data_IF_480150882696
#
_entry.id   IF_480150882696
#
_cell.length_a   1.000
_cell.length_b   1.000
_cell.length_c   1.000
_cell.angle_alpha   90.00
_cell.angle_beta   90.00
_cell.angle_gamma   90.00
#
_symmetry.space_group_name_H-M   'P 1'
#
loop_
_entity.id
_entity.type
_entity.pdbx_description
1 polymer ?
#
# COMPACT_ATOMS: atom_id res chain seq x y z
N UNK A 1 14.50 41.15 -49.79
CA UNK A 1 14.68 41.29 -48.58
C UNK A 1 14.23 40.81 -47.10
N UNK A 2 14.48 39.52 -46.94
CA UNK A 2 13.80 38.62 -45.75
C UNK A 2 14.45 38.24 -44.99
N UNK A 3 16.06 38.29 -44.80
CA UNK A 3 16.95 37.80 -43.37
C UNK A 3 17.15 39.12 -42.51
N UNK A 4 16.99 40.22 -42.93
CA UNK A 4 17.10 41.48 -42.06
C UNK A 4 15.33 41.58 -41.01
N UNK A 5 14.67 41.14 -42.23
CA UNK A 5 13.11 41.14 -41.53
C UNK A 5 12.86 40.46 -40.33
N UNK A 6 13.21 38.97 -40.99
CA UNK A 6 12.96 37.85 -39.66
C UNK A 6 13.93 38.08 -38.61
N UNK A 7 15.85 38.83 -38.84
CA UNK A 7 16.22 39.35 -37.56
C UNK A 7 15.51 40.32 -36.60
N UNK A 8 14.77 40.99 -37.78
CA UNK A 8 14.54 41.98 -36.10
C UNK A 8 12.72 42.10 -35.86
N UNK A 9 11.90 41.10 -36.63
CA UNK A 9 10.31 40.47 -35.97
C UNK A 9 10.41 39.68 -35.04
N UNK A 10 11.21 38.41 -35.69
CA UNK A 10 11.11 37.08 -34.83
C UNK A 10 11.68 37.58 -33.02
N UNK A 11 12.59 38.16 -32.72
CA UNK A 11 12.74 38.35 -31.45
C UNK A 11 11.76 39.24 -30.20
N UNK A 12 11.33 40.30 -31.03
CA UNK A 12 9.86 40.66 -30.19
C UNK A 12 8.74 39.92 -30.53
N UNK A 13 8.88 38.88 -31.34
CA UNK A 13 7.32 37.84 -31.22
C UNK A 13 7.67 37.02 -30.44
N UNK A 14 8.65 36.51 -30.14
CA UNK A 14 8.88 35.59 -29.44
C UNK A 14 9.14 35.67 -27.83
N UNK A 15 9.96 37.22 -27.71
CA UNK A 15 9.46 37.64 -26.49
C UNK A 15 8.01 37.97 -26.36
N UNK A 16 7.44 37.85 -26.89
CA UNK A 16 5.53 38.27 -26.23
C UNK A 16 5.44 37.13 -26.34
N UNK A 17 5.39 35.92 -27.44
CA UNK A 17 5.08 34.95 -26.66
C UNK A 17 5.45 34.26 -25.74
N UNK A 18 6.74 34.55 -25.21
CA UNK A 18 7.38 34.22 -23.87
C UNK A 18 6.61 34.56 -22.61
N UNK A 19 6.09 36.02 -22.80
CA UNK A 19 5.46 36.61 -21.97
C UNK A 19 3.92 36.04 -21.74
N UNK A 20 3.36 35.81 -22.64
CA UNK A 20 2.29 35.30 -22.65
C UNK A 20 1.93 34.04 -22.11
N UNK A 21 2.91 33.04 -22.26
CA UNK A 21 3.05 31.58 -21.97
C UNK A 21 3.49 31.91 -20.38
N UNK A 22 4.28 32.70 -20.02
CA UNK A 22 4.72 33.40 -18.63
C UNK A 22 3.27 33.22 -18.07
N UNK A 23 2.94 34.19 -18.69
CA UNK A 23 1.77 34.82 -18.03
C UNK A 23 0.57 34.35 -17.49
N UNK A 24 0.01 32.76 -18.40
CA UNK A 24 -0.56 31.85 -18.23
C UNK A 24 -0.04 30.76 -17.43
N UNK A 25 0.86 30.76 -16.98
CA UNK A 25 1.87 29.97 -16.08
C UNK A 25 1.60 30.34 -14.34
N UNK A 26 1.86 31.42 -14.65
CA UNK A 26 1.91 32.17 -13.13
C UNK A 26 0.64 33.14 -12.54
N UNK A 27 -0.09 33.60 -13.96
CA UNK A 27 -1.68 33.70 -13.75
C UNK A 27 -2.58 32.45 -13.84
N UNK A 28 -3.33 32.24 -12.89
CA UNK A 28 -4.15 31.02 -12.55
C UNK A 28 -5.56 31.93 -13.74
N UNK A 29 -5.31 32.10 -14.96
CA UNK A 29 -6.13 32.59 -15.52
C UNK A 29 -7.43 31.21 -16.03
N UNK A 30 -7.98 30.83 -15.00
CA UNK A 30 -8.54 29.58 -15.79
C UNK A 30 -9.51 30.32 -16.94
N UNK A 31 -9.57 29.36 -17.71
CA UNK A 31 -10.39 29.78 -19.27
C UNK A 31 -11.44 28.51 -19.23
N UNK A 32 -12.45 28.79 -17.59
CA UNK A 32 -13.34 28.32 -17.51
C UNK A 32 -13.81 28.69 -16.63
N UNK A 33 -15.50 28.87 -16.54
CA UNK A 33 -16.18 29.22 -14.82
C UNK A 33 -15.97 28.61 -13.96
N UNK A 34 -16.73 28.81 -13.10
CA UNK A 34 -17.08 28.83 -11.65
C UNK A 34 -15.75 28.63 -10.85
N UNK A 35 -15.46 29.70 -10.70
CA UNK A 35 -15.24 30.18 -8.91
C UNK A 35 -16.13 31.02 -8.16
N UNK A 36 -17.05 30.21 -7.63
CA UNK A 36 -18.25 30.33 -6.78
C UNK A 36 -17.56 31.36 -5.16
N UNK A 37 -17.41 32.95 -5.51
CA UNK A 37 -17.23 33.41 -4.29
C UNK A 37 -18.69 33.03 -3.53
N UNK A 38 -18.34 32.75 -2.62
CA UNK A 38 -19.91 32.34 -1.63
C UNK A 38 -20.26 33.99 -1.39
N UNK A 39 -21.52 33.51 -1.85
CA UNK A 39 -22.80 35.08 -1.24
C UNK A 39 -23.26 34.24 -0.05
N UNK A 40 -23.63 35.26 0.10
CA UNK A 40 -24.67 35.34 2.02
C UNK A 40 -26.17 34.70 1.47
N UNK A 41 -26.46 33.37 2.05
CA UNK A 41 -28.39 32.99 1.78
C UNK A 41 -28.97 34.08 2.07
N UNK A 42 -29.79 33.60 0.73
CA UNK A 42 -31.55 34.02 0.67
C UNK A 42 -31.44 34.76 -0.70
N UNK A 43 -31.88 33.70 -1.69
CA UNK A 43 -32.85 34.26 -2.69
C UNK A 43 -33.25 33.26 -3.71
N UNK A 44 -34.19 32.41 -3.71
CA UNK A 44 -35.73 32.10 -4.66
C UNK A 44 -35.26 32.02 -6.10
N UNK A 45 -34.89 31.00 -6.70
CA UNK A 45 -36.28 29.88 -7.90
C UNK A 45 -35.93 31.11 -8.71
N UNK A 46 -35.46 30.32 -10.22
CA UNK A 46 -36.43 30.07 -10.96
C UNK A 46 -35.43 30.15 -12.23
N UNK A 47 -35.79 29.07 -13.60
CA UNK A 47 -35.98 29.25 -14.51
C UNK A 47 -34.45 28.05 -15.73
N UNK A 48 -35.14 27.28 -16.45
CA UNK A 48 -34.43 26.00 -16.80
C UNK A 48 -33.25 26.36 -18.03
N UNK A 49 -32.69 25.27 -18.52
CA UNK A 49 -31.50 25.17 -19.26
C UNK A 49 -30.50 24.31 -19.45
N UNK A 50 -29.92 23.63 -20.18
CA UNK A 50 -29.40 22.18 -19.97
C UNK A 50 -27.98 22.21 -19.00
N UNK A 51 -28.35 21.39 -18.17
CA UNK A 51 -27.39 21.26 -17.14
C UNK A 51 -27.06 20.05 -16.65
N UNK A 52 -26.93 18.88 -17.65
CA UNK A 52 -27.08 17.59 -18.01
C UNK A 52 -25.73 17.28 -17.67
N UNK A 53 -24.53 18.20 -18.18
CA UNK A 53 -23.38 18.28 -18.66
C UNK A 53 -22.08 18.55 -17.64
N UNK A 54 -22.21 19.50 -16.47
CA UNK A 54 -21.31 19.84 -15.48
C UNK A 54 -21.30 18.62 -14.14
N UNK A 55 -22.45 18.31 -14.19
CA UNK A 55 -22.78 17.32 -12.67
C UNK A 55 -21.92 16.29 -12.59
N UNK A 56 -21.25 15.63 -14.10
CA UNK A 56 -20.64 14.44 -14.34
C UNK A 56 -19.29 14.32 -13.75
N UNK A 57 -18.54 15.59 -13.54
CA UNK A 57 -17.23 15.43 -13.48
C UNK A 57 -17.14 15.75 -12.09
N UNK A 58 -17.57 16.29 -11.17
CA UNK A 58 -17.42 16.48 -9.82
C UNK A 58 -17.54 15.42 -8.95
N UNK A 59 -18.56 14.38 -9.88
CA UNK A 59 -19.02 13.46 -9.11
C UNK A 59 -18.26 12.12 -8.91
N UNK A 60 -16.51 12.15 -9.70
CA UNK A 60 -15.98 11.47 -9.38
C UNK A 60 -14.76 11.43 -8.46
N UNK A 61 -14.70 12.41 -7.63
CA UNK A 61 -13.63 12.57 -6.69
C UNK A 61 -14.41 12.09 -5.35
N UNK A 62 -16.06 12.13 -4.79
CA UNK A 62 -17.03 11.98 -3.53
C UNK A 62 -16.13 10.33 -3.95
N UNK A 63 -15.88 9.99 -2.47
CA UNK A 63 -16.34 8.27 -2.34
C UNK A 63 -17.65 7.79 -2.58
N UNK A 64 -17.99 7.02 -3.36
CA UNK A 64 -19.39 6.61 -3.28
C UNK A 64 -19.53 6.14 -1.62
N UNK A 65 -20.66 6.45 -1.14
CA UNK A 65 -20.81 6.42 0.11
C UNK A 65 -21.43 4.75 0.25
N UNK A 66 -20.88 3.92 -0.06
CA UNK A 66 -20.59 2.27 0.00
C UNK A 66 -21.48 2.15 1.44
N UNK A 67 -22.44 1.78 1.53
CA UNK A 67 -23.09 1.07 2.71
C UNK A 67 -22.42 0.35 3.33
N UNK A 68 -22.10 0.82 4.83
CA UNK A 68 -20.72 0.04 5.73
C UNK A 68 -21.98 -0.98 6.78
N UNK A 69 -21.04 -2.39 6.30
CA UNK A 69 -21.92 -3.51 6.94
C UNK A 69 -21.36 -3.16 8.60
N UNK A 70 -22.57 -3.47 9.79
CA UNK A 70 -22.24 -3.03 10.79
C UNK A 70 -21.60 -4.33 11.74
N UNK A 71 -20.67 -3.86 11.90
CA UNK A 71 -19.55 -4.89 12.59
C UNK A 71 -19.74 -4.85 14.08
N UNK A 72 -19.52 -5.49 15.10
CA UNK A 72 -19.71 -5.71 16.47
C UNK A 72 -18.25 -4.85 16.48
N UNK A 73 -18.45 -4.30 18.18
CA UNK A 73 -17.02 -3.86 18.33
C UNK A 73 -16.33 -5.19 18.42
N UNK A 74 -16.41 -6.01 18.94
CA UNK A 74 -15.62 -7.56 18.92
C UNK A 74 -14.83 -7.87 18.19
N UNK A 75 -15.48 -7.86 16.33
CA UNK A 75 -14.50 -8.08 15.58
C UNK A 75 -13.98 -7.26 14.89
N UNK A 76 -14.10 -5.55 14.82
CA UNK A 76 -13.18 -4.62 14.90
C UNK A 76 -11.89 -4.49 15.86
N UNK A 77 -12.11 -4.80 16.90
CA UNK A 77 -11.05 -4.72 17.96
C UNK A 77 -9.92 -6.28 18.08
N UNK A 78 -9.35 -6.18 17.40
CA UNK A 78 -7.78 -7.63 17.79
C UNK A 78 -7.19 -6.94 17.81
N UNK A 79 -7.04 -7.34 19.68
CA UNK A 79 -6.13 -7.24 20.01
C UNK A 79 -5.61 -8.96 21.07
N UNK A 80 -4.58 -8.74 20.30
CA UNK A 80 -3.61 -10.22 20.74
C UNK A 80 -2.60 -9.81 22.04
N UNK A 81 -2.50 -10.61 22.64
CA UNK A 81 -1.12 -10.42 23.83
C UNK A 81 0.08 -11.38 22.68
N UNK A 82 0.79 -10.95 22.01
CA UNK A 82 1.85 -11.97 21.09
C UNK A 82 3.18 -12.04 22.76
N UNK A 83 3.34 -13.23 22.71
CA UNK A 83 4.20 -13.28 23.26
C UNK A 83 5.61 -14.47 22.50
N UNK A 84 6.52 -13.39 22.34
CA UNK A 84 7.55 -13.71 21.19
C UNK A 84 8.73 -14.27 22.13
N UNK A 85 8.29 -14.37 23.21
CA UNK A 85 9.47 -15.26 24.16
C UNK A 85 8.72 -17.24 24.86
N UNK A 86 7.03 -17.00 24.32
CA UNK A 86 6.92 -17.87 25.00
C UNK A 86 6.53 -18.54 23.77
N UNK A 87 5.62 -19.60 23.37
CA UNK A 87 5.04 -20.17 21.78
C UNK A 87 4.55 -19.87 21.12
N UNK A 88 4.17 -18.36 21.11
CA UNK A 88 2.97 -17.61 20.09
C UNK A 88 3.84 -17.59 18.88
N UNK A 89 3.26 -18.05 17.23
CA UNK A 89 3.49 -18.35 16.22
C UNK A 89 2.69 -17.56 15.19
N UNK A 90 3.26 -16.56 14.33
CA UNK A 90 2.54 -15.73 13.51
C UNK A 90 2.77 -16.78 12.30
N UNK A 91 1.62 -16.91 11.71
CA UNK A 91 1.14 -17.53 10.69
C UNK A 91 1.02 -16.50 9.26
N UNK A 92 2.07 -16.61 8.12
CA UNK A 92 1.62 -15.71 7.44
C UNK A 92 0.94 -16.50 6.09
N UNK A 93 -0.69 -16.55 5.53
CA UNK A 93 -1.17 -17.07 4.63
C UNK A 93 -0.92 -16.23 2.90
N UNK A 94 -0.07 -16.57 2.55
CA UNK A 94 0.25 -15.73 1.34
C UNK A 94 -0.21 -16.07 0.04
N UNK A 95 -1.54 -15.15 -0.19
CA UNK A 95 -2.21 -15.43 -1.68
C UNK A 95 -1.43 -14.47 -2.42
N UNK A 96 -1.87 -15.53 -3.32
CA UNK A 96 -0.96 -15.04 -5.13
C UNK A 96 -1.79 -13.25 -5.83
N UNK A 97 -0.93 -12.85 -5.98
CA UNK A 97 -0.91 -11.21 -6.18
C UNK A 97 -1.55 -10.55 -5.70
N UNK A 98 -1.38 -10.12 -4.40
CA UNK A 98 -2.10 -9.67 -3.00
C UNK A 98 -0.64 -9.04 -2.51
N UNK A 99 0.09 -8.85 -3.00
CA UNK A 99 1.30 -7.90 -2.92
C UNK A 99 2.15 -8.58 -1.69
N UNK A 100 1.75 -9.78 -1.27
CA UNK A 100 2.49 -10.76 -0.48
C UNK A 100 3.81 -10.64 -0.07
N UNK A 101 4.49 -10.49 -1.51
CA UNK A 101 5.76 -10.61 -1.45
C UNK A 101 6.58 -9.59 -0.29
N UNK A 102 5.89 -8.49 -0.94
CA UNK A 102 6.07 -6.96 -0.54
C UNK A 102 6.16 -7.10 1.34
N UNK A 103 4.81 -7.23 1.75
CA UNK A 103 4.62 -7.70 3.01
C UNK A 103 5.37 -8.72 4.18
N UNK A 104 5.25 -9.99 3.36
CA UNK A 104 6.35 -10.73 3.85
C UNK A 104 7.70 -10.35 3.97
N UNK A 105 8.38 -9.39 2.92
CA UNK A 105 9.81 -8.90 3.22
C UNK A 105 9.55 -8.06 4.91
N UNK A 106 8.74 -6.80 4.82
CA UNK A 106 8.50 -6.00 6.08
C UNK A 106 8.31 -7.07 7.02
N UNK A 107 7.81 -7.98 7.07
CA UNK A 107 7.89 -9.47 8.46
C UNK A 107 9.12 -9.72 8.70
N UNK A 108 10.10 -9.88 7.92
CA UNK A 108 11.61 -10.18 8.32
C UNK A 108 12.61 -9.56 8.35
N UNK A 109 12.76 -8.08 8.06
CA UNK A 109 13.56 -7.37 8.04
C UNK A 109 12.68 -5.37 8.63
N UNK A 110 11.54 -5.56 8.61
CA UNK A 110 11.14 -4.43 9.08
C UNK A 110 10.01 -4.08 10.35
N UNK A 111 10.22 -4.98 11.12
CA UNK A 111 9.84 -4.94 12.67
C UNK A 111 11.01 -4.72 13.54
N UNK A 112 10.41 -3.94 14.40
CA UNK A 112 11.30 -3.80 15.81
C UNK A 112 11.54 -4.57 16.39
N UNK A 113 12.66 -5.69 16.55
CA UNK A 113 12.45 -6.11 17.41
C UNK A 113 13.32 -6.49 18.11
N UNK A 114 13.34 -7.29 19.55
CA UNK A 114 14.69 -7.47 20.07
C UNK A 114 16.09 -8.29 19.98
N UNK A 115 15.65 -9.16 19.12
CA UNK A 115 16.04 -9.94 18.40
C UNK A 115 15.95 -9.98 16.77
N UNK A 116 16.50 -9.25 15.65
CA UNK A 116 15.93 -9.33 14.47
C UNK A 116 16.61 -11.33 13.63
N UNK A 117 15.46 -10.90 12.53
CA UNK A 117 15.85 -11.91 11.59
C UNK A 117 17.01 -12.20 11.06
N UNK A 118 17.67 -13.04 11.34
CA UNK A 118 19.22 -13.33 10.18
C UNK A 118 18.69 -13.36 8.80
N UNK A 119 18.52 -12.73 7.63
CA UNK A 119 18.75 -12.58 6.17
C UNK A 119 20.15 -12.96 5.44
N UNK A 120 20.56 -14.18 4.94
CA UNK A 120 21.88 -13.98 4.38
C UNK A 120 21.80 -13.34 2.99
N UNK A 121 22.78 -12.64 2.60
CA UNK A 121 22.64 -12.02 0.81
C UNK A 121 22.46 -13.61 -0.05
N UNK A 122 21.79 -13.30 -0.89
CA UNK A 122 21.50 -14.38 -2.06
C UNK A 122 20.41 -15.74 -1.84
N UNK A 123 20.14 -15.50 -0.49
CA UNK A 123 19.20 -16.32 0.19
C UNK A 123 17.36 -16.12 0.45
N UNK A 124 16.65 -16.52 -0.36
CA UNK A 124 15.36 -15.84 -0.39
C UNK A 124 14.72 -16.18 0.92
N UNK A 125 15.65 -17.38 2.16
CA UNK A 125 15.09 -18.08 3.48
C UNK A 125 15.91 -16.71 4.64
N UNK A 126 15.26 -16.28 5.51
CA UNK A 126 15.73 -15.94 6.14
C UNK A 126 15.62 -16.28 8.12
N UNK A 127 16.38 -16.23 8.87
CA UNK A 127 16.44 -17.35 10.15
C UNK A 127 15.94 -16.02 11.25
N UNK A 128 14.11 -16.37 11.43
CA UNK A 128 13.37 -16.04 12.32
C UNK A 128 13.27 -16.07 13.58
N UNK A 129 14.20 -16.59 14.86
CA UNK A 129 14.49 -17.17 15.85
C UNK A 129 13.54 -16.91 17.28
N UNK A 130 13.56 -17.11 17.90
CA UNK A 130 12.85 -16.54 19.42
C UNK A 130 13.92 -15.67 19.68
N UNK A 131 14.30 -14.72 20.58
CA UNK A 131 14.49 -14.08 22.11
C UNK A 131 15.13 -15.00 22.92
N UNK A 132 15.84 -15.31 23.25
CA UNK A 132 16.54 -16.23 24.51
C UNK A 132 17.48 -17.96 24.17
N UNK A 133 17.15 -17.64 22.75
CA UNK A 133 18.44 -19.01 22.56
C UNK A 133 17.84 -20.29 21.78
N UNK A 134 16.43 -20.00 22.21
CA UNK A 134 15.74 -21.15 21.06
C UNK A 134 15.75 -21.39 19.50
N UNK A 135 16.16 -22.33 19.61
CA UNK A 135 16.86 -22.72 17.45
C UNK A 135 15.00 -22.63 17.23
N UNK A 136 13.79 -22.14 17.70
CA UNK A 136 12.26 -22.15 17.33
C UNK A 136 11.89 -21.50 16.40
N UNK A 137 11.10 -20.92 15.83
CA UNK A 137 10.72 -19.63 15.06
C UNK A 137 9.71 -19.03 15.63
N UNK A 138 9.25 -17.33 15.68
CA UNK A 138 7.85 -17.31 16.36
C UNK A 138 7.68 -16.85 14.69
N UNK A 139 8.14 -17.09 13.35
CA UNK A 139 6.85 -16.07 12.53
C UNK A 139 7.12 -17.95 11.62
N UNK A 140 6.16 -18.01 11.13
CA UNK A 140 5.81 -19.00 9.76
C UNK A 140 5.28 -17.84 8.90
N UNK A 141 6.22 -18.70 7.76
CA UNK A 141 5.78 -17.59 6.15
C UNK A 141 6.64 -17.75 4.43
N UNK A 142 7.39 -17.75 4.16
CA UNK A 142 7.48 -18.17 2.61
C UNK A 142 9.31 -17.82 3.15
N UNK A 143 9.15 -16.62 3.57
CA UNK A 143 10.64 -16.03 4.15
C UNK A 143 11.46 -16.36 5.45
N UNK A 144 10.45 -16.78 6.13
CA UNK A 144 11.45 -17.62 7.45
C UNK A 144 11.20 -19.19 7.17
N UNK A 145 10.24 -20.10 7.19
CA UNK A 145 10.26 -21.45 7.05
C UNK A 145 10.09 -21.60 6.02
N UNK A 146 9.85 -20.94 4.53
CA UNK A 146 9.42 -21.18 3.24
C UNK A 146 8.45 -22.25 2.75
N UNK A 147 8.33 -23.22 1.69
CA UNK A 147 7.34 -23.74 1.66
C UNK A 147 7.22 -24.83 2.27
N UNK A 148 7.32 -25.53 3.29
CA UNK A 148 7.03 -26.74 4.53
C UNK A 148 5.48 -26.86 4.69
N UNK A 149 4.36 -26.07 4.05
CA UNK A 149 2.94 -26.95 4.10
C UNK A 149 2.67 -26.67 2.55
N UNK A 150 3.45 -26.59 1.03
CA UNK A 150 2.76 -26.42 0.42
C UNK A 150 3.13 -24.97 -0.44
N UNK A 151 3.27 -25.16 -1.87
CA UNK A 151 3.63 -23.80 -2.67
C UNK A 151 2.63 -23.23 -2.99
N UNK A 152 2.07 -21.68 -1.87
CA UNK A 152 1.01 -20.38 -1.70
C UNK A 152 0.07 -22.07 -0.66
N UNK A 153 0.06 -22.24 -0.38
CA UNK A 153 -0.78 -23.33 1.01
C UNK A 153 -1.78 -21.97 1.29
N UNK A 154 -3.35 -22.73 1.37
CA UNK A 154 -4.12 -21.91 1.55
C UNK A 154 -4.94 -22.40 2.84
N UNK A 155 -5.80 -22.03 3.53
CA UNK A 155 -5.96 -22.38 5.08
C UNK A 155 -6.61 -23.42 5.35
N UNK A 156 -6.95 -24.36 4.35
CA UNK A 156 -7.20 -25.73 4.43
C UNK A 156 -5.68 -26.67 5.03
N UNK A 157 -4.90 -25.99 4.04
CA UNK A 157 -3.82 -26.53 4.13
C UNK A 157 -2.48 -26.55 5.16
N UNK A 158 -2.93 -24.75 5.47
CA UNK A 158 -2.10 -24.48 6.83
C UNK A 158 -2.42 -24.70 8.05
N UNK A 159 -3.76 -25.01 8.26
CA UNK A 159 -4.33 -25.25 9.53
C UNK A 159 -4.04 -26.79 10.06
N UNK A 160 -4.25 -27.50 8.77
CA UNK A 160 -3.89 -29.47 8.70
C UNK A 160 -2.21 -29.46 9.12
N UNK A 161 -0.96 -28.71 8.54
CA UNK A 161 0.05 -28.97 8.32
C UNK A 161 0.45 -28.10 9.34
N UNK A 162 0.14 -26.90 9.77
CA UNK A 162 1.66 -25.73 10.48
C UNK A 162 1.90 -26.88 12.01
N UNK A 163 1.25 -27.55 12.30
CA UNK A 163 0.93 -27.29 14.35
C UNK A 163 1.91 -28.82 13.87
N UNK A 164 1.69 -29.50 13.07
CA UNK A 164 2.96 -31.06 12.59
C UNK A 164 4.00 -30.37 12.34
N UNK A 165 4.53 -29.15 11.43
CA UNK A 165 5.41 -28.64 10.84
C UNK A 165 6.33 -28.05 12.25
N UNK A 166 5.89 -27.05 12.70
CA UNK A 166 6.27 -26.50 13.86
C UNK A 166 6.86 -27.61 15.25
N UNK A 167 6.27 -28.87 15.48
CA UNK A 167 6.89 -29.49 16.00
C UNK A 167 8.17 -30.13 15.73
N UNK A 168 8.39 -30.87 14.50
CA UNK A 168 9.09 -31.27 13.65
C UNK A 168 10.50 -30.71 14.18
N UNK A 169 10.13 -29.45 13.55
CA UNK A 169 11.52 -28.31 13.58
C UNK A 169 11.96 -28.14 15.34
N UNK A 170 11.20 -28.33 16.12
CA UNK A 170 11.57 -28.05 17.20
C UNK A 170 12.27 -29.59 17.86
N UNK A 171 11.75 -30.21 17.81
CA UNK A 171 12.53 -31.68 17.43
C UNK A 171 13.48 -31.91 16.74
N UNK A 172 14.21 -31.40 15.77
CA UNK A 172 15.37 -31.59 14.67
C UNK A 172 16.37 -31.47 15.51
N UNK A 173 16.97 -31.12 16.96
CA UNK A 173 17.73 -31.38 17.43
C UNK A 173 18.95 -32.90 17.56
N UNK A 174 17.80 -33.48 17.46
CA UNK A 174 18.26 -35.28 17.46
C UNK A 174 18.22 -36.43 16.27
N UNK A 175 18.37 -35.38 15.65
CA UNK A 175 18.56 -35.94 14.03
C UNK A 175 19.60 -36.18 13.40
N UNK A 176 20.86 -35.83 14.19
CA UNK A 176 22.71 -36.12 13.70
C UNK A 176 23.05 -37.41 14.20
N UNK A 177 22.49 -38.25 15.17
CA UNK A 177 22.79 -39.39 15.50
C UNK A 177 22.59 -40.50 14.61
N UNK A 178 22.94 -40.82 13.65
CA UNK A 178 23.26 -42.18 12.58
C UNK A 178 24.01 -42.21 11.48
#
# INVERSE_FOLDING_TARGET
MDERFNRWLLPPLLALLFLLIVYQYVSPACPGAACPRRPPASAARRGGGPEEREEEEEAAAMPRLAAKFPFARGELCRRVRFDMRGRDVIVFLHIQKTGGTTFGRHLVRNIHLEQPCYCRAGQKKCACHRPGGDKDTWLFSRFSTGWSCGLHADWTELTSCVPAAMERRSCAGNRTLR
#
